data_IF_093515241649
#
_entry.id   IF_093515241649
#
_cell.length_a   1.000
_cell.length_b   1.000
_cell.length_c   1.000
_cell.angle_alpha   90.00
_cell.angle_beta   90.00
_cell.angle_gamma   90.00
#
_symmetry.space_group_name_H-M   'P 1'
#
loop_
_entity.id
_entity.type
_entity.pdbx_description
1 polymer ?
#
# COMPACT_ATOMS: atom_id res chain seq x y z
N UNK A 1 -12.53 53.72 -59.76
CA UNK A 1 -12.25 54.23 -58.02
C UNK A 1 -10.77 53.71 -58.53
N UNK A 2 -10.17 54.50 -57.88
CA UNK A 2 -8.60 55.45 -57.87
C UNK A 2 -7.73 54.04 -57.46
N UNK A 3 -6.55 53.45 -57.67
CA UNK A 3 -5.05 53.86 -58.40
C UNK A 3 -4.34 52.86 -57.97
N UNK A 4 -3.36 52.27 -58.94
CA UNK A 4 -2.48 52.45 -59.88
C UNK A 4 -1.28 52.64 -58.70
N UNK A 5 0.30 51.88 -59.01
CA UNK A 5 0.37 51.39 -60.07
C UNK A 5 1.71 50.24 -59.87
N UNK A 6 2.48 49.70 -60.40
CA UNK A 6 3.78 48.76 -60.75
C UNK A 6 5.18 50.17 -60.43
N UNK A 7 6.34 49.27 -60.72
CA UNK A 7 7.08 48.26 -61.36
C UNK A 7 8.82 47.93 -60.73
N UNK A 8 8.99 46.72 -60.76
CA UNK A 8 10.79 46.47 -60.47
C UNK A 8 11.32 46.00 -61.85
N UNK A 9 12.47 46.53 -62.13
CA UNK A 9 13.60 45.04 -61.82
C UNK A 9 15.17 45.70 -61.39
N UNK A 10 16.07 43.93 -61.18
CA UNK A 10 17.23 43.97 -61.86
C UNK A 10 18.26 43.25 -60.78
N UNK A 11 18.33 42.27 -61.37
CA UNK A 11 19.57 41.51 -61.29
C UNK A 11 20.66 41.66 -62.17
N UNK A 12 22.05 41.43 -62.21
CA UNK A 12 23.03 39.92 -61.72
C UNK A 12 24.25 40.14 -61.16
N UNK A 13 24.82 38.96 -60.54
CA UNK A 13 26.10 38.45 -60.74
C UNK A 13 27.67 39.08 -61.56
N UNK A 14 28.66 38.94 -61.18
CA UNK A 14 29.19 37.43 -60.43
C UNK A 14 30.87 37.75 -60.60
N UNK A 15 31.29 37.14 -59.64
CA UNK A 15 32.45 36.09 -59.52
C UNK A 15 34.21 36.82 -59.10
N UNK A 16 34.48 36.51 -58.32
CA UNK A 16 36.17 36.05 -58.17
C UNK A 16 37.06 36.67 -57.52
N UNK A 17 38.23 36.90 -57.18
CA UNK A 17 39.72 35.25 -57.51
C UNK A 17 40.15 35.32 -56.35
N UNK A 18 41.25 34.63 -56.06
CA UNK A 18 42.49 34.55 -55.61
C UNK A 18 43.18 35.20 -54.32
N UNK A 19 44.36 34.50 -53.93
CA UNK A 19 45.23 33.82 -53.88
C UNK A 19 46.07 34.02 -53.03
N UNK A 20 46.91 33.26 -52.30
CA UNK A 20 48.03 33.06 -51.81
C UNK A 20 49.27 34.35 -51.84
N UNK A 21 50.41 34.09 -50.60
CA UNK A 21 51.21 33.36 -50.60
C UNK A 21 52.18 33.91 -49.32
N UNK A 22 53.54 33.29 -48.50
CA UNK A 22 54.46 33.45 -47.95
C UNK A 22 54.50 34.86 -46.76
N UNK A 23 55.08 34.51 -45.68
CA UNK A 23 56.55 33.74 -44.62
C UNK A 23 56.62 34.34 -43.96
N UNK A 24 56.88 33.65 -43.03
CA UNK A 24 58.44 33.21 -42.21
C UNK A 24 58.51 34.75 -40.75
N UNK A 25 58.97 34.76 -39.59
CA UNK A 25 59.62 34.85 -38.67
C UNK A 25 59.02 35.66 -37.17
N UNK A 26 59.07 35.37 -36.63
CA UNK A 26 59.51 35.71 -35.08
C UNK A 26 58.71 36.66 -34.06
N UNK A 27 58.20 36.86 -33.18
CA UNK A 27 57.72 37.47 -32.23
C UNK A 27 57.11 37.87 -30.93
N UNK A 28 57.38 37.10 -30.42
CA UNK A 28 56.37 37.64 -28.61
C UNK A 28 54.91 37.48 -28.51
N UNK A 29 55.09 36.58 -27.17
CA UNK A 29 53.57 36.64 -26.69
C UNK A 29 52.21 36.81 -26.59
N UNK A 30 51.16 35.93 -26.80
CA UNK A 30 49.74 36.16 -26.59
C UNK A 30 48.84 34.68 -26.55
N UNK A 31 48.36 34.70 -25.11
CA UNK A 31 47.82 33.68 -25.33
C UNK A 31 46.44 33.25 -26.24
N UNK A 32 45.55 32.13 -25.60
CA UNK A 32 44.19 31.62 -25.94
C UNK A 32 43.91 30.95 -27.08
N UNK A 33 43.24 29.83 -27.11
CA UNK A 33 42.26 29.48 -28.29
C UNK A 33 43.16 28.26 -29.11
N UNK A 34 42.74 26.81 -29.59
CA UNK A 34 41.80 26.11 -28.89
C UNK A 34 42.45 24.49 -29.17
N UNK A 35 41.52 24.07 -28.14
CA UNK A 35 41.69 22.05 -28.03
C UNK A 35 40.38 21.78 -27.55
N UNK A 36 39.23 21.44 -28.84
CA UNK A 36 38.02 20.83 -28.36
C UNK A 36 38.03 19.72 -27.26
N UNK A 37 37.18 20.22 -26.42
CA UNK A 37 36.89 19.26 -25.59
C UNK A 37 35.48 19.45 -25.26
N UNK A 38 34.76 17.99 -25.76
CA UNK A 38 33.14 17.64 -25.42
C UNK A 38 33.63 17.95 -23.68
N UNK A 39 32.18 18.78 -23.57
CA UNK A 39 31.76 18.72 -22.42
C UNK A 39 31.40 17.00 -22.18
N UNK A 40 32.32 16.05 -21.44
CA UNK A 40 32.14 14.92 -20.84
C UNK A 40 31.38 14.94 -19.52
N UNK A 41 29.62 14.68 -20.31
CA UNK A 41 28.47 15.00 -19.08
C UNK A 41 29.06 14.10 -17.90
N UNK A 42 28.92 14.76 -16.91
CA UNK A 42 29.24 14.39 -15.35
C UNK A 42 28.80 13.04 -15.20
N UNK A 43 29.52 11.79 -15.32
CA UNK A 43 29.46 10.80 -15.21
C UNK A 43 28.64 9.90 -13.70
N UNK A 44 27.41 9.46 -13.88
CA UNK A 44 27.40 8.42 -13.02
C UNK A 44 28.33 8.13 -12.17
N UNK A 45 28.57 8.19 -10.83
CA UNK A 45 29.47 7.28 -10.27
C UNK A 45 28.92 5.60 -10.63
N UNK A 46 30.09 4.80 -10.82
CA UNK A 46 29.71 3.29 -10.70
C UNK A 46 29.61 2.69 -9.44
N UNK A 47 28.42 2.65 -9.09
CA UNK A 47 28.07 1.69 -8.48
C UNK A 47 28.51 0.42 -7.80
N UNK A 48 28.99 -0.28 -6.56
CA UNK A 48 29.73 -1.59 -6.74
C UNK A 48 29.13 -2.60 -7.14
N UNK A 49 28.88 -3.48 -8.36
CA UNK A 49 28.00 -4.56 -8.62
C UNK A 49 27.95 -5.53 -8.05
N UNK A 50 26.78 -6.17 -8.07
CA UNK A 50 26.55 -7.55 -7.26
C UNK A 50 25.91 -7.91 -8.11
N UNK A 51 26.12 -9.45 -9.01
CA UNK A 51 25.58 -10.06 -9.98
C UNK A 51 24.75 -11.21 -9.10
N UNK A 52 23.56 -11.33 -9.52
CA UNK A 52 22.69 -12.76 -9.90
C UNK A 52 22.16 -13.32 -10.61
N UNK A 53 23.21 -14.01 -10.97
CA UNK A 53 23.04 -14.91 -12.53
C UNK A 53 23.24 -14.25 -13.49
N UNK A 54 23.58 -14.36 -14.87
CA UNK A 54 24.26 -13.86 -15.86
C UNK A 54 24.02 -12.19 -16.08
N UNK A 55 22.67 -11.92 -15.96
CA UNK A 55 21.78 -10.81 -16.83
C UNK A 55 21.23 -9.81 -15.12
N UNK A 56 21.11 -9.88 -14.24
CA UNK A 56 21.04 -9.93 -13.26
C UNK A 56 22.08 -8.35 -12.00
N UNK A 57 22.09 -7.82 -11.92
CA UNK A 57 22.90 -6.88 -11.35
C UNK A 57 22.21 -5.88 -10.11
N UNK A 58 22.74 -5.83 -8.92
CA UNK A 58 22.21 -5.31 -8.18
C UNK A 58 23.07 -4.21 -7.64
N UNK A 59 23.61 -2.83 -7.09
CA UNK A 59 24.69 -1.40 -6.39
C UNK A 59 24.42 -2.06 -5.36
N UNK A 60 25.31 -2.03 -4.62
CA UNK A 60 25.37 -2.94 -3.17
C UNK A 60 26.19 -1.83 -2.60
N UNK A 61 25.63 -1.11 -1.54
CA UNK A 61 26.40 -0.19 -0.23
C UNK A 61 27.50 -1.23 0.53
N UNK A 62 28.55 -0.51 0.88
CA UNK A 62 29.68 -0.86 1.72
C UNK A 62 29.98 -0.25 2.79
N UNK A 63 31.13 -0.59 3.49
CA UNK A 63 31.18 0.66 4.18
C UNK A 63 32.57 2.05 3.93
N UNK A 64 32.31 1.98 2.74
CA UNK A 64 32.85 2.63 1.61
C UNK A 64 32.27 3.67 0.78
N UNK A 65 30.81 3.13 0.49
CA UNK A 65 30.10 3.71 -0.84
C UNK A 65 28.71 3.26 -0.57
N UNK A 66 27.60 4.57 -0.92
CA UNK A 66 26.38 4.19 -1.31
C UNK A 66 25.70 4.94 -2.04
N UNK A 67 24.89 4.43 -3.34
CA UNK A 67 24.32 5.50 -4.41
C UNK A 67 23.30 6.26 -3.58
N UNK A 68 24.24 7.81 -3.04
CA UNK A 68 23.15 8.30 -2.51
C UNK A 68 22.48 8.84 -3.56
N UNK A 69 21.26 9.45 -3.45
CA UNK A 69 20.27 9.74 -4.18
C UNK A 69 20.64 11.42 -3.55
N UNK A 70 20.55 12.43 -3.88
CA UNK A 70 21.07 13.95 -3.49
C UNK A 70 19.59 13.90 -2.21
N UNK A 71 20.26 14.36 -0.66
CA UNK A 71 19.43 13.54 0.65
C UNK A 71 17.99 14.63 0.13
N UNK A 72 16.80 13.41 -0.34
CA UNK A 72 15.45 13.96 -0.29
C UNK A 72 14.83 14.14 1.61
N UNK A 73 15.68 15.28 1.97
CA UNK A 73 14.80 15.63 3.26
C UNK A 73 13.36 16.12 3.30
N UNK A 74 12.56 15.09 3.00
CA UNK A 74 11.48 15.44 3.42
C UNK A 74 10.43 14.53 4.39
N UNK A 75 10.91 14.78 6.13
CA UNK A 75 9.90 15.53 6.05
C UNK A 75 10.97 16.65 7.00
N UNK A 76 9.87 17.53 8.09
CA UNK A 76 10.35 18.15 8.40
C UNK A 76 11.15 18.65 9.54
N UNK A 77 11.32 17.61 10.09
CA UNK A 77 12.29 17.26 11.89
C UNK A 77 13.55 17.26 10.46
N UNK A 78 13.94 16.35 9.71
CA UNK A 78 14.93 16.26 8.91
C UNK A 78 15.43 14.76 9.31
N UNK A 79 14.44 13.94 10.13
CA UNK A 79 15.03 12.36 10.27
C UNK A 79 13.98 11.28 10.06
N UNK A 80 14.17 10.55 9.39
CA UNK A 80 13.10 9.58 8.69
C UNK A 80 12.19 9.29 9.95
N UNK A 81 12.38 8.99 11.38
CA UNK A 81 12.15 8.80 12.32
C UNK A 81 10.95 9.70 13.13
N UNK A 82 9.94 9.81 14.25
CA UNK A 82 9.43 10.44 15.23
C UNK A 82 8.59 11.08 14.12
N UNK A 83 8.12 12.71 15.04
CA UNK A 83 7.11 13.49 14.19
C UNK A 83 7.52 14.12 13.37
N UNK A 84 7.27 13.83 12.08
CA UNK A 84 7.65 14.72 10.79
C UNK A 84 6.42 14.64 9.84
N UNK A 85 6.65 15.71 9.63
CA UNK A 85 5.43 15.98 8.43
C UNK A 85 6.05 16.59 7.04
N UNK A 86 5.29 16.41 5.93
CA UNK A 86 6.08 17.21 4.89
C UNK A 86 6.25 19.07 4.92
N UNK A 87 7.70 19.78 4.39
CA UNK A 87 6.97 20.90 4.62
C UNK A 87 6.69 21.04 3.89
N UNK A 88 6.26 23.15 3.77
CA UNK A 88 5.51 23.73 3.68
C UNK A 88 3.61 23.07 3.36
N UNK A 89 3.10 22.89 2.43
CA UNK A 89 1.27 22.96 2.42
C UNK A 89 1.43 22.33 0.73
N UNK A 90 0.08 21.53 0.86
CA UNK A 90 0.11 20.98 -0.06
C UNK A 90 -0.23 21.94 -1.38
N UNK A 91 0.16 21.30 -2.65
CA UNK A 91 0.31 22.63 -3.98
C UNK A 91 2.17 22.95 -4.46
N UNK A 92 2.64 22.85 -3.28
CA UNK A 92 3.75 23.65 -3.74
C UNK A 92 4.94 22.42 -3.89
N UNK A 93 6.09 22.57 -4.18
CA UNK A 93 7.27 21.86 -4.28
C UNK A 93 7.93 20.95 -3.86
N UNK A 94 7.40 20.64 -2.46
CA UNK A 94 7.69 19.35 -1.43
C UNK A 94 6.24 18.48 -1.44
N UNK A 95 5.14 19.04 -1.83
CA UNK A 95 3.96 17.84 -1.96
C UNK A 95 3.66 17.58 -3.60
N UNK A 96 4.26 18.50 -4.06
CA UNK A 96 4.64 17.77 -5.80
C UNK A 96 5.74 16.81 -6.38
N UNK A 97 6.59 17.22 -4.98
CA UNK A 97 7.84 16.34 -4.93
C UNK A 97 7.23 14.62 -4.58
N UNK A 98 6.81 14.79 -3.56
CA UNK A 98 5.99 13.63 -2.80
C UNK A 98 5.20 12.63 -3.87
N UNK A 99 4.37 13.03 -4.55
CA UNK A 99 3.51 13.06 -5.39
C UNK A 99 4.43 12.52 -6.86
N UNK A 100 5.30 13.07 -6.97
CA UNK A 100 6.23 12.55 -8.04
C UNK A 100 6.97 11.14 -7.83
N UNK A 101 7.13 11.17 -6.48
CA UNK A 101 7.84 10.13 -6.07
C UNK A 101 7.12 8.49 -6.01
N UNK A 102 6.17 9.05 -5.69
CA UNK A 102 4.73 7.79 -5.93
C UNK A 102 4.53 7.46 -7.85
N UNK A 103 4.53 8.33 -8.20
CA UNK A 103 5.23 8.15 -9.65
C UNK A 103 6.28 7.62 -10.20
N UNK A 104 7.23 7.76 -9.91
CA UNK A 104 8.63 7.41 -9.64
C UNK A 104 8.91 6.14 -9.13
N UNK A 105 8.24 5.70 -8.27
CA UNK A 105 7.91 4.26 -7.59
C UNK A 105 6.93 2.92 -8.63
N UNK A 106 6.00 3.38 -9.14
CA UNK A 106 5.24 3.23 -9.76
C UNK A 106 5.82 2.76 -11.51
N UNK A 107 6.49 3.90 -12.16
CA UNK A 107 7.56 3.87 -13.02
C UNK A 107 8.30 2.42 -12.80
N UNK A 108 9.10 2.74 -11.76
CA UNK A 108 10.30 1.67 -11.65
C UNK A 108 10.06 0.55 -11.62
N UNK A 109 9.04 -0.05 -10.97
CA UNK A 109 8.42 -1.34 -11.01
C UNK A 109 7.74 -1.73 -12.26
N UNK A 110 6.73 -0.75 -13.02
CA UNK A 110 6.73 -1.13 -14.30
C UNK A 110 8.18 -1.59 -15.36
N UNK A 111 8.87 -1.51 -14.76
CA UNK A 111 10.12 -1.69 -15.77
C UNK A 111 10.93 -3.32 -15.43
N UNK A 112 9.73 -3.85 -14.07
CA UNK A 112 10.61 -4.84 -13.55
C UNK A 112 8.73 -6.16 -14.28
N UNK A 113 7.92 -5.68 -14.89
CA UNK A 113 6.83 -5.87 -15.18
C UNK A 113 5.47 -6.29 -13.95
N UNK A 114 5.77 -5.51 -13.03
CA UNK A 114 4.85 -5.28 -11.81
C UNK A 114 4.43 -3.88 -11.67
N UNK A 115 2.89 -4.08 -12.04
CA UNK A 115 1.93 -3.37 -11.31
C UNK A 115 1.25 -3.41 -10.17
N UNK A 116 0.67 -2.14 -9.90
CA UNK A 116 -0.37 -1.31 -8.65
C UNK A 116 -1.57 -1.35 -8.69
N UNK A 117 -2.47 -2.34 -8.04
CA UNK A 117 -3.84 -2.19 -8.64
C UNK A 117 -4.22 -1.03 -7.41
N UNK A 118 -3.67 -0.52 -6.38
CA UNK A 118 -3.51 0.55 -5.30
C UNK A 118 -2.06 1.01 -4.58
N UNK A 119 -2.08 2.24 -4.08
CA UNK A 119 -1.69 2.46 -3.09
C UNK A 119 -2.21 2.69 -2.01
N UNK A 120 -1.94 3.06 -1.29
CA UNK A 120 -2.24 4.09 0.31
C UNK A 120 -1.71 5.48 0.38
N UNK A 121 -2.31 6.57 0.89
CA UNK A 121 -1.40 8.02 0.42
C UNK A 121 -0.60 8.14 1.72
N UNK A 122 -0.26 7.33 3.26
CA UNK A 122 0.54 7.23 3.92
C UNK A 122 0.03 5.76 4.81
N UNK A 123 0.71 5.44 5.45
CA UNK A 123 0.96 4.28 6.33
C UNK A 123 1.16 5.21 7.83
N UNK A 124 0.19 5.25 8.52
CA UNK A 124 -0.12 5.45 9.62
C UNK A 124 -0.05 6.94 10.51
N UNK A 125 -1.09 7.43 9.26
CA UNK A 125 -1.34 8.63 9.49
C UNK A 125 -0.72 9.45 10.97
N UNK A 126 -1.63 9.22 11.41
CA UNK A 126 -1.84 9.78 12.91
C UNK A 126 -0.82 9.11 14.10
N UNK A 127 -0.72 7.99 13.66
CA UNK A 127 0.32 7.12 14.90
C UNK A 127 1.63 8.25 14.76
N UNK A 128 2.17 8.72 13.81
CA UNK A 128 3.24 9.39 13.44
C UNK A 128 3.45 10.85 14.36
N UNK A 129 1.61 11.61 14.81
CA UNK A 129 1.73 12.59 15.66
C UNK A 129 1.32 12.51 17.20
N UNK A 130 1.01 10.95 17.30
CA UNK A 130 0.58 10.92 18.76
C UNK A 130 2.00 9.92 19.22
N UNK A 131 2.40 8.83 18.82
CA UNK A 131 4.14 8.80 19.68
C UNK A 131 4.94 9.42 18.74
N UNK A 132 6.46 9.00 19.81
CA UNK A 132 7.60 9.10 18.93
C UNK A 132 8.23 7.48 18.29
N UNK A 133 7.43 7.17 17.24
CA UNK A 133 8.07 5.61 16.50
C UNK A 133 9.45 6.06 15.93
N UNK A 134 10.11 4.89 16.64
CA UNK A 134 11.83 5.23 16.18
C UNK A 134 11.83 4.28 14.66
N UNK A 135 10.91 4.13 14.00
CA UNK A 135 10.72 3.26 12.94
C UNK A 135 10.33 4.53 11.73
N UNK A 136 10.44 4.38 9.93
CA UNK A 136 9.99 5.74 9.61
C UNK A 136 8.35 5.95 9.12
N UNK A 137 8.01 7.21 9.12
CA UNK A 137 7.07 7.65 9.34
C UNK A 137 6.91 9.09 8.81
N UNK A 138 5.66 9.45 8.46
CA UNK A 138 5.25 10.90 7.78
C UNK A 138 3.91 11.26 8.20
N UNK A 139 3.70 12.19 9.40
CA UNK A 139 2.40 12.75 10.03
C UNK A 139 1.65 12.92 9.19
N UNK A 140 0.52 13.15 8.75
CA UNK A 140 -0.76 14.23 8.35
C UNK A 140 -2.06 14.01 9.61
N UNK A 141 -2.22 15.51 9.56
CA UNK A 141 -4.06 15.61 10.08
C UNK A 141 -5.13 14.70 8.56
N UNK A 142 -6.05 14.72 8.78
CA UNK A 142 -7.39 14.31 7.75
C UNK A 142 -7.33 15.19 7.04
N UNK A 143 -6.76 16.31 7.42
CA UNK A 143 -7.39 17.62 6.36
C UNK A 143 -6.23 18.04 5.53
N UNK A 144 -4.88 17.46 6.05
CA UNK A 144 -4.04 17.55 5.17
C UNK A 144 -3.44 16.55 4.18
N UNK A 145 -4.10 14.98 4.34
CA UNK A 145 -4.16 14.30 3.84
C UNK A 145 -5.22 14.65 2.56
N UNK A 146 -6.44 15.19 2.98
CA UNK A 146 -7.70 15.73 2.23
C UNK A 146 -6.81 16.32 1.05
N UNK A 147 -6.00 17.71 1.25
CA UNK A 147 -5.61 18.72 0.75
C UNK A 147 -4.01 17.93 -0.17
N UNK A 148 -3.11 17.25 -0.14
CA UNK A 148 -2.45 16.60 -1.05
C UNK A 148 -3.12 15.50 -1.56
N UNK A 149 -4.35 15.22 -1.70
CA UNK A 149 -5.22 14.31 -2.47
C UNK A 149 -5.58 14.96 -3.17
N UNK A 150 -5.99 15.99 -2.84
CA UNK A 150 -6.90 17.04 -3.70
C UNK A 150 -5.70 18.08 -4.84
N UNK A 151 -4.92 18.14 -4.36
CA UNK A 151 -4.23 19.07 -5.15
C UNK A 151 -2.61 18.48 -5.75
N UNK A 152 -2.03 17.20 -5.35
CA UNK A 152 -1.28 16.67 -5.92
C UNK A 152 -0.98 15.41 -6.35
N UNK A 153 -0.99 14.77 -5.49
CA UNK A 153 -1.44 13.04 -5.05
C UNK A 153 -2.28 12.63 -6.46
N UNK A 154 -3.50 12.98 -6.16
CA UNK A 154 -4.97 12.86 -7.19
C UNK A 154 -4.80 12.99 -8.42
N UNK A 155 -4.08 14.28 -8.55
CA UNK A 155 -3.81 14.72 -9.99
C UNK A 155 -2.41 14.54 -10.31
N UNK A 156 -1.62 13.54 -9.54
CA UNK A 156 -0.47 13.19 -10.47
C UNK A 156 -0.74 11.89 -10.79
N UNK A 157 -1.18 10.46 -10.23
CA UNK A 157 -2.04 9.22 -10.57
C UNK A 157 -2.84 9.24 -11.33
N UNK A 158 -3.53 10.12 -11.77
CA UNK A 158 -4.93 10.87 -12.77
C UNK A 158 -4.13 11.28 -14.00
N UNK A 159 -2.71 11.98 -13.94
CA UNK A 159 -2.03 11.86 -15.41
C UNK A 159 -1.11 10.59 -15.53
N UNK A 160 -1.25 9.81 -14.79
CA UNK A 160 0.14 8.77 -15.03
C UNK A 160 -0.78 7.74 -16.12
N UNK A 161 0.11 6.64 -16.56
CA UNK A 161 -0.24 5.51 -17.05
C UNK A 161 -0.62 4.49 -16.28
N UNK A 162 -0.36 4.25 -15.16
CA UNK A 162 -0.16 3.31 -14.23
C UNK A 162 -2.26 2.48 -13.61
N UNK A 163 -3.07 3.50 -13.86
CA UNK A 163 -4.54 3.50 -13.32
C UNK A 163 -4.55 2.89 -11.98
N UNK A 164 -3.73 3.02 -11.19
CA UNK A 164 -3.57 2.74 -9.46
C UNK A 164 -4.35 3.28 -8.89
N UNK A 165 -5.20 2.43 -8.25
CA UNK A 165 -6.24 3.55 -7.34
C UNK A 165 -5.43 3.88 -5.94
N UNK A 166 -6.00 5.34 -5.18
CA UNK A 166 -5.63 5.52 -4.12
C UNK A 166 -6.96 4.86 -3.33
N UNK A 167 -6.14 4.98 -1.84
CA UNK A 167 -6.97 4.37 -0.68
C UNK A 167 -6.22 5.32 0.71
N UNK A 168 -6.94 6.26 1.31
CA UNK A 168 -6.99 7.12 1.96
C UNK A 168 -7.26 6.22 3.23
N UNK A 169 -6.71 7.47 4.23
CA UNK A 169 -6.28 7.11 5.99
C UNK A 169 -5.48 6.57 6.34
N UNK A 170 -5.44 4.42 6.23
CA UNK A 170 -4.21 3.58 6.02
C UNK A 170 -3.94 3.37 7.79
N UNK A 171 -5.05 3.79 8.52
CA UNK A 171 -4.64 3.91 10.05
C UNK A 171 -5.88 2.88 11.18
N UNK A 172 -5.80 3.25 12.36
CA UNK A 172 -6.35 2.42 12.98
C UNK A 172 -7.89 3.02 13.03
N UNK A 173 -8.93 2.05 13.03
CA UNK A 173 -10.54 2.08 12.55
C UNK A 173 -11.07 3.02 14.07
N UNK A 174 -10.57 3.39 14.61
CA UNK A 174 -10.86 4.65 15.69
C UNK A 174 -10.64 5.98 14.99
N UNK A 175 -10.32 6.37 14.25
CA UNK A 175 -10.38 7.38 13.28
C UNK A 175 -11.54 7.77 12.11
N UNK A 176 -12.12 6.42 12.29
CA UNK A 176 -13.81 6.32 11.29
C UNK A 176 -14.64 6.88 12.06
N UNK A 177 -15.65 7.59 11.92
CA UNK A 177 -15.97 8.02 10.82
C UNK A 177 -15.29 9.27 10.11
N UNK A 178 -14.21 10.13 11.27
CA UNK A 178 -14.24 11.23 11.15
C UNK A 178 -13.25 11.62 10.38
N UNK A 179 -11.91 10.85 10.04
CA UNK A 179 -11.03 10.92 8.83
C UNK A 179 -11.59 10.88 7.56
N UNK A 180 -12.71 9.78 7.39
CA UNK A 180 -13.44 9.68 6.10
C UNK A 180 -14.36 11.00 5.76
N UNK A 181 -14.61 11.20 6.88
CA UNK A 181 -15.73 12.71 6.61
C UNK A 181 -14.69 13.88 6.46
N UNK A 182 -13.53 13.96 7.04
CA UNK A 182 -12.70 15.05 6.51
C UNK A 182 -11.97 15.13 4.77
N UNK A 183 -12.15 14.16 4.64
CA UNK A 183 -11.37 13.55 3.17
C UNK A 183 -12.68 13.33 1.75
N UNK A 184 -13.26 12.44 2.11
CA UNK A 184 -14.21 12.34 1.24
C UNK A 184 -15.74 13.48 1.10
N UNK A 185 -15.70 13.96 1.93
CA UNK A 185 -16.47 14.79 2.56
C UNK A 185 -15.98 16.52 1.25
N UNK A 186 -15.18 16.51 0.72
CA UNK A 186 -14.23 16.98 -0.11
C UNK A 186 -14.41 16.61 -1.75
N UNK A 187 -15.20 17.45 -2.48
CA UNK A 187 -15.53 16.78 -3.79
C UNK A 187 -14.32 16.89 -4.78
N UNK A 188 -13.29 17.41 -4.15
CA UNK A 188 -12.06 17.94 -4.96
C UNK A 188 -11.08 16.66 -4.79
N UNK A 189 -11.26 16.15 -3.37
CA UNK A 189 -10.51 14.73 -2.85
C UNK A 189 -10.65 13.61 -3.46
N UNK A 190 -12.52 13.42 -3.06
CA UNK A 190 -13.24 12.36 -3.27
C UNK A 190 -13.12 11.54 -4.86
N UNK A 191 -13.18 12.64 -5.66
CA UNK A 191 -13.39 12.01 -6.58
C UNK A 191 -11.85 11.02 -7.16
N UNK A 192 -10.64 11.42 -6.66
CA UNK A 192 -9.70 11.05 -6.92
C UNK A 192 -9.49 9.27 -5.90
N UNK A 193 -10.46 9.24 -4.86
CA UNK A 193 -10.30 8.48 -3.85
C UNK A 193 -11.25 7.15 -4.18
N UNK A 194 -10.35 5.78 -4.24
CA UNK A 194 -11.08 4.26 -3.81
C UNK A 194 -11.68 3.59 -2.68
N UNK A 195 -11.05 4.15 -2.46
CA UNK A 195 -11.15 3.46 -0.61
C UNK A 195 -10.68 3.96 0.67
N UNK A 196 -10.76 3.46 1.61
CA UNK A 196 -10.54 3.73 2.89
C UNK A 196 -9.63 2.48 3.63
N UNK A 197 -8.19 2.64 4.13
CA UNK A 197 -7.70 1.52 4.25
C UNK A 197 -7.70 1.43 6.02
N UNK A 198 -7.25 0.49 6.59
CA UNK A 198 -7.98 0.38 8.02
C UNK A 198 -7.46 -0.56 8.87
N UNK A 199 -6.60 -0.21 9.51
CA UNK A 199 -5.58 -1.23 10.46
C UNK A 199 -6.12 -1.82 11.69
N UNK A 200 -5.51 -2.90 12.23
CA UNK A 200 -7.18 -3.94 13.40
C UNK A 200 -6.21 -3.23 14.32
N UNK A 201 -5.18 -2.50 15.23
CA UNK A 201 -4.86 -3.37 16.32
C UNK A 201 -5.11 -2.13 17.39
N UNK A 202 -6.36 -1.50 17.25
CA UNK A 202 -7.15 -0.69 18.00
C UNK A 202 -8.59 -0.78 18.47
N UNK A 203 -8.91 -2.12 17.83
CA UNK A 203 -10.83 -2.93 17.03
C UNK A 203 -11.22 -2.92 18.53
N UNK A 204 -10.68 -3.63 19.75
CA UNK A 204 -11.51 -3.36 21.02
C UNK A 204 -11.83 -2.03 21.53
N UNK A 205 -10.90 -1.03 21.13
CA UNK A 205 -11.69 0.25 21.73
C UNK A 205 -12.84 0.89 21.01
N UNK A 206 -13.11 0.32 19.60
CA UNK A 206 -14.62 0.87 18.83
C UNK A 206 -14.75 -0.03 18.52
N UNK A 207 -16.66 0.22 18.03
CA UNK A 207 -17.25 -1.57 17.83
C UNK A 207 -17.27 -1.32 16.12
N UNK A 208 -17.29 -1.93 15.45
CA UNK A 208 -17.39 -2.26 14.13
C UNK A 208 -18.40 -1.19 13.56
N UNK A 209 -19.80 -1.66 13.97
CA UNK A 209 -20.83 -0.81 13.86
C UNK A 209 -20.53 0.99 13.97
N UNK A 210 -20.13 1.58 14.66
CA UNK A 210 -19.84 2.77 15.26
C UNK A 210 -18.77 3.29 14.24
N UNK A 211 -17.61 2.80 13.66
CA UNK A 211 -16.92 2.72 12.44
C UNK A 211 -17.12 2.59 11.39
N UNK A 212 -16.92 1.44 10.61
CA UNK A 212 -16.85 0.77 9.75
C UNK A 212 -18.73 1.00 9.05
N UNK A 213 -19.41 0.04 9.75
CA UNK A 213 -21.09 0.75 9.09
C UNK A 213 -21.40 1.55 9.22
N UNK A 214 -20.94 2.55 9.66
CA UNK A 214 -21.40 4.58 10.07
C UNK A 214 -20.89 4.76 8.84
N UNK A 215 -19.40 4.92 8.25
CA UNK A 215 -18.62 5.10 7.21
C UNK A 215 -19.42 4.54 5.96
N UNK A 216 -19.33 3.62 5.76
CA UNK A 216 -20.15 2.99 4.45
C UNK A 216 -21.42 3.45 4.37
N UNK A 217 -22.27 4.24 5.45
CA UNK A 217 -23.61 4.37 5.76
C UNK A 217 -23.18 6.15 5.09
N UNK A 218 -22.10 6.67 5.34
CA UNK A 218 -21.97 8.31 4.76
C UNK A 218 -21.39 8.20 3.56
N UNK A 219 -20.38 7.15 3.01
CA UNK A 219 -19.57 6.70 1.76
C UNK A 219 -20.00 5.29 1.03
N UNK A 220 -20.80 5.34 0.71
CA UNK A 220 -21.15 3.58 0.38
C UNK A 220 -20.26 3.29 -1.30
N UNK A 221 -19.74 4.30 -1.92
CA UNK A 221 -19.14 4.40 -3.10
C UNK A 221 -17.83 3.85 -2.93
N UNK A 222 -17.50 4.19 -2.03
CA UNK A 222 -15.76 4.30 -1.24
C UNK A 222 -15.91 2.65 -0.27
N UNK A 223 -14.91 1.71 -0.83
CA UNK A 223 -14.43 0.63 -0.11
C UNK A 223 -14.33 0.94 0.84
N UNK A 224 -14.23 -0.08 1.89
CA UNK A 224 -13.43 -0.08 3.09
C UNK A 224 -12.34 -1.65 3.00
N UNK A 225 -11.14 -1.36 3.04
CA UNK A 225 -10.06 -2.54 3.07
C UNK A 225 -9.75 -2.94 4.54
N UNK A 226 -9.27 -3.50 5.08
CA UNK A 226 -8.11 -3.93 6.02
C UNK A 226 -7.00 -4.41 5.63
N UNK A 227 -6.09 -3.49 5.72
CA UNK A 227 -4.76 -2.99 4.93
C UNK A 227 -3.24 -3.27 5.66
N UNK A 228 -4.15 -3.70 7.28
CA UNK A 228 -2.60 -4.41 7.40
C UNK A 228 -3.71 -4.86 8.82
N UNK A 229 -3.11 -6.06 9.49
CA UNK A 229 -3.47 -6.67 10.34
C UNK A 229 -1.72 -7.79 11.10
N UNK A 230 -1.47 -8.10 12.10
CA UNK A 230 -0.61 -8.81 13.14
C UNK A 230 -1.13 -9.09 14.36
N UNK A 231 -0.65 -9.88 14.85
CA UNK A 231 -0.91 -10.09 16.63
C UNK A 231 0.62 -10.61 16.87
N UNK A 232 0.91 -10.16 18.46
CA UNK A 232 2.46 -10.14 19.13
C UNK A 232 2.53 -9.03 19.39
N UNK A 233 2.08 -7.85 18.85
CA UNK A 233 2.41 -6.17 19.29
C UNK A 233 2.24 -5.81 20.39
N UNK A 234 1.93 -6.86 21.00
CA UNK A 234 1.48 -6.17 22.72
C UNK A 234 2.77 -6.94 24.18
N UNK A 235 3.30 -5.67 24.02
CA UNK A 235 4.65 -5.87 24.65
C UNK A 235 4.73 -6.85 25.83
N UNK A 236 3.82 -7.34 26.57
CA UNK A 236 3.55 -8.01 27.93
C UNK A 236 3.58 -9.62 27.63
N UNK A 237 3.30 -9.71 26.33
CA UNK A 237 3.59 -11.58 25.81
C UNK A 237 4.92 -11.47 24.66
N UNK A 238 5.17 -12.58 24.49
CA UNK A 238 6.46 -12.87 23.25
C UNK A 238 5.79 -12.68 22.36
N UNK A 239 6.54 -12.43 21.00
CA UNK A 239 5.93 -11.65 19.99
C UNK A 239 5.71 -12.75 18.99
N UNK A 240 6.47 -14.18 19.20
CA UNK A 240 6.10 -14.97 18.12
C UNK A 240 5.48 -15.87 19.31
N UNK A 241 4.76 -17.17 18.88
CA UNK A 241 4.26 -18.28 19.82
C UNK A 241 4.12 -19.42 19.25
N UNK A 242 4.37 -20.29 19.28
CA UNK A 242 4.25 -21.07 18.19
C UNK A 242 3.72 -22.24 18.31
N UNK A 243 2.40 -22.33 17.44
CA UNK A 243 1.07 -23.22 17.74
C UNK A 243 -0.09 -22.35 18.67
N UNK A 244 0.12 -21.25 18.69
CA UNK A 244 -1.10 -20.58 19.41
C UNK A 244 -2.12 -20.73 18.89
N UNK A 245 -3.38 -20.97 19.64
CA UNK A 245 -4.87 -21.35 18.81
C UNK A 245 -5.18 -20.35 19.04
N UNK A 246 -5.18 -19.23 20.40
CA UNK A 246 -5.76 -17.92 20.84
C UNK A 246 -5.65 -17.43 19.28
N UNK A 247 -4.59 -16.94 18.62
CA UNK A 247 -4.01 -15.95 17.67
C UNK A 247 -5.07 -16.14 15.97
N UNK A 248 -4.94 -17.63 15.79
CA UNK A 248 -5.56 -18.22 15.12
C UNK A 248 -7.14 -17.54 15.45
N UNK A 249 -7.73 -17.92 16.32
CA UNK A 249 -9.13 -17.42 16.77
C UNK A 249 -9.33 -15.52 16.72
N UNK A 250 -8.39 -15.15 17.19
CA UNK A 250 -8.21 -13.55 16.52
C UNK A 250 -8.37 -13.26 15.55
N UNK A 251 -7.34 -14.07 14.55
CA UNK A 251 -7.54 -13.31 12.84
C UNK A 251 -9.13 -13.76 12.48
N UNK A 252 -9.45 -15.00 12.60
CA UNK A 252 -10.58 -15.19 12.37
C UNK A 252 -11.92 -14.56 12.28
N UNK A 253 -11.90 -13.90 14.10
CA UNK A 253 -12.89 -13.49 14.85
C UNK A 253 -12.75 -11.64 14.10
N UNK A 254 -12.08 -11.29 13.52
CA UNK A 254 -11.32 -10.06 12.89
C UNK A 254 -12.07 -9.88 11.52
N UNK A 255 -11.43 -11.10 10.62
CA UNK A 255 -12.35 -11.69 9.39
C UNK A 255 -13.68 -11.45 9.26
N UNK A 256 -14.36 -12.33 10.66
CA UNK A 256 -15.79 -12.51 10.28
C UNK A 256 -16.20 -11.19 10.64
N UNK A 257 -15.90 -10.22 11.87
CA UNK A 257 -16.51 -8.92 12.09
C UNK A 257 -16.31 -8.37 11.25
N UNK A 258 -14.89 -8.19 10.31
CA UNK A 258 -15.16 -6.62 9.23
C UNK A 258 -15.76 -7.27 8.06
N UNK A 259 -15.57 -8.42 7.70
CA UNK A 259 -16.78 -8.43 6.21
C UNK A 259 -18.33 -8.79 6.77
N UNK A 260 -18.77 -8.50 7.77
CA UNK A 260 -20.43 -8.42 8.48
C UNK A 260 -20.09 -7.21 8.58
N UNK A 261 -19.27 -6.51 8.61
CA UNK A 261 -19.47 -4.52 8.66
C UNK A 261 -19.06 -3.85 6.95
N UNK A 262 -19.15 -4.16 5.73
CA UNK A 262 -18.78 -3.99 4.76
C UNK A 262 -17.16 -3.43 4.36
N UNK A 263 -16.59 -4.29 4.83
CA UNK A 263 -15.16 -4.53 4.24
C UNK A 263 -15.03 -5.11 2.96
N UNK A 264 -14.15 -5.04 2.15
CA UNK A 264 -14.31 -5.71 0.55
C UNK A 264 -12.99 -6.78 0.57
N UNK A 265 -11.94 -6.39 1.98
CA UNK A 265 -11.08 -7.06 1.60
C UNK A 265 -10.31 -7.42 3.13
N UNK A 266 -9.16 -7.84 3.57
CA UNK A 266 -8.89 -7.68 5.04
C UNK A 266 -6.98 -8.45 4.70
N UNK A 267 -6.18 -7.90 5.13
CA UNK A 267 -4.83 -8.04 4.68
C UNK A 267 -3.61 -8.14 6.09
N UNK A 268 -2.71 -9.71 5.71
CA UNK A 268 -1.93 -9.49 6.97
C UNK A 268 -0.81 -8.56 6.64
N UNK A 269 -0.10 -8.72 8.06
CA UNK A 269 1.18 -7.91 7.95
C UNK A 269 2.29 -8.25 6.95
N UNK A 270 3.34 -9.14 7.98
CA UNK A 270 4.60 -9.61 7.86
C UNK A 270 4.44 -11.45 7.13
N UNK A 271 4.43 -11.68 5.61
CA UNK A 271 4.32 -13.04 5.57
C UNK A 271 4.65 -14.02 6.06
N UNK A 272 6.19 -13.71 6.49
CA UNK A 272 7.25 -14.48 7.24
C UNK A 272 7.81 -13.93 8.23
N UNK A 273 8.26 -14.53 9.26
CA UNK A 273 9.17 -13.75 10.25
C UNK A 273 9.67 -15.03 11.10
N UNK A 274 11.06 -14.51 11.25
CA UNK A 274 12.22 -15.89 12.16
C UNK A 274 11.28 -16.04 13.75
N UNK A 275 12.26 -16.92 14.23
CA UNK A 275 11.74 -17.41 15.69
C UNK A 275 11.83 -15.94 16.82
N UNK A 276 12.05 -14.99 16.46
CA UNK A 276 12.21 -14.26 17.55
C UNK A 276 11.38 -13.13 17.17
N UNK A 277 10.26 -12.96 15.78
CA UNK A 277 9.56 -12.58 15.38
C UNK A 277 10.20 -10.93 14.41
N UNK A 278 11.36 -11.43 14.36
CA UNK A 278 12.03 -10.16 12.92
C UNK A 278 12.73 -10.89 11.82
N UNK A 279 13.46 -9.86 11.27
CA UNK A 279 14.52 -8.87 11.73
C UNK A 279 13.62 -7.62 11.79
N UNK A 280 13.79 -6.52 12.82
CA UNK A 280 13.34 -6.20 12.68
C UNK A 280 14.32 -4.94 13.38
N UNK A 281 14.48 -3.62 12.72
CA UNK A 281 15.73 -2.67 12.93
C UNK A 281 15.73 -2.23 14.51
N UNK A 282 14.36 -1.93 14.95
CA UNK A 282 14.12 -1.08 16.42
C UNK A 282 12.98 -1.75 16.65
N UNK A 283 13.63 -3.40 16.84
CA UNK A 283 13.12 -4.29 17.70
C UNK A 283 11.92 -4.91 18.02
N UNK A 284 10.49 -4.10 17.20
CA UNK A 284 9.24 -3.78 16.89
C UNK A 284 9.02 -5.47 16.86
N UNK A 285 9.22 -6.53 17.13
CA UNK A 285 9.03 -7.58 17.06
C UNK A 285 7.43 -8.01 16.76
N UNK A 286 6.31 -8.63 15.85
CA UNK A 286 5.80 -9.38 16.07
C UNK A 286 5.29 -10.62 15.89
N UNK A 287 4.33 -11.73 15.97
CA UNK A 287 3.99 -13.42 15.01
C UNK A 287 3.70 -12.68 14.05
N UNK A 288 3.85 -13.42 13.02
CA UNK A 288 3.66 -14.00 11.39
C UNK A 288 2.99 -15.59 11.00
N UNK A 289 2.21 -15.62 10.71
CA UNK A 289 1.41 -17.08 10.04
C UNK A 289 2.48 -18.03 9.57
N UNK A 290 3.51 -17.95 9.18
CA UNK A 290 4.62 -18.10 9.06
C UNK A 290 5.84 -18.49 9.64
N UNK A 291 6.40 -18.70 10.59
CA UNK A 291 7.63 -18.71 10.99
C UNK A 291 9.09 -19.68 10.92
N UNK A 292 9.86 -19.10 10.32
CA UNK A 292 11.04 -19.75 9.24
C UNK A 292 12.24 -19.84 10.68
N UNK A 293 12.42 -20.96 10.59
CA UNK A 293 13.88 -21.65 11.44
C UNK A 293 15.00 -21.78 10.61
N UNK A 294 16.15 -20.73 9.91
CA UNK A 294 16.89 -20.75 9.09
C UNK A 294 18.12 -21.57 9.35
N UNK A 295 18.11 -22.35 10.89
CA UNK A 295 19.09 -22.99 11.58
C UNK A 295 19.25 -24.36 10.74
N UNK A 296 17.28 -24.51 10.53
CA UNK A 296 17.22 -25.98 10.48
C UNK A 296 16.91 -26.43 8.91
N UNK A 297 16.95 -25.22 8.12
CA UNK A 297 15.94 -25.25 6.91
C UNK A 297 14.59 -25.75 7.54
N UNK A 298 13.79 -24.89 8.14
CA UNK A 298 12.32 -25.04 7.94
C UNK A 298 11.56 -24.06 8.33
N UNK A 299 10.49 -24.07 8.02
CA UNK A 299 9.16 -23.18 8.67
C UNK A 299 7.82 -23.67 9.11
N UNK A 300 7.24 -23.02 10.42
CA UNK A 300 6.50 -23.59 11.24
C UNK A 300 5.17 -23.02 10.49
N UNK A 301 4.08 -23.27 10.32
CA UNK A 301 2.88 -22.72 9.82
C UNK A 301 1.76 -22.32 10.70
N UNK A 302 1.69 -21.30 11.54
CA UNK A 302 0.86 -21.00 12.62
C UNK A 302 -0.53 -21.25 12.66
N UNK A 303 -1.52 -21.41 13.38
CA UNK A 303 -2.49 -21.41 13.70
C UNK A 303 -3.18 -20.40 13.19
N UNK A 304 -2.70 -19.07 12.62
CA UNK A 304 -3.01 -18.10 12.39
C UNK A 304 -2.95 -18.03 10.72
N UNK A 305 -2.04 -19.08 10.05
CA UNK A 305 -2.31 -19.15 8.38
C UNK A 305 -2.98 -19.92 8.32
N UNK A 306 -3.88 -21.08 8.92
CA UNK A 306 -4.78 -21.97 8.57
C UNK A 306 -5.94 -21.41 9.01
N UNK A 307 -6.49 -20.28 10.01
CA UNK A 307 -7.39 -20.01 10.37
C UNK A 307 -7.59 -18.57 8.83
N UNK A 308 -6.35 -17.81 8.27
CA UNK A 308 -6.77 -17.17 7.14
C UNK A 308 -7.39 -17.69 5.98
N UNK A 309 -6.78 -18.60 6.31
CA UNK A 309 -6.76 -20.10 4.99
C UNK A 309 -8.38 -20.38 5.07
N UNK A 310 -8.87 -20.73 5.81
CA UNK A 310 -10.60 -20.82 5.81
C UNK A 310 -11.29 -19.46 4.93
N UNK A 311 -10.80 -18.71 4.35
CA UNK A 311 -10.99 -17.73 4.32
C UNK A 311 -10.25 -17.34 2.64
N UNK A 312 -9.66 -16.91 2.57
CA UNK A 312 -8.77 -16.41 1.19
C UNK A 312 -8.77 -17.92 0.53
N UNK A 313 -8.75 -19.40 0.66
CA UNK A 313 -8.33 -20.60 -0.20
C UNK A 313 -10.00 -20.65 -1.19
N UNK A 314 -10.97 -19.81 -0.20
CA UNK A 314 -12.69 -20.45 -0.17
C UNK A 314 -13.71 -19.39 -1.12
N UNK A 315 -12.92 -18.07 -0.74
CA UNK A 315 -13.26 -17.21 -0.93
C UNK A 315 -12.76 -15.86 -2.38
N UNK A 316 -12.97 -15.93 -3.58
CA UNK A 316 -12.26 -15.68 -4.42
C UNK A 316 -12.57 -14.22 -4.74
N UNK A 317 -11.79 -13.62 -5.46
CA UNK A 317 -12.28 -12.02 -5.79
C UNK A 317 -13.84 -11.94 -6.26
N UNK A 318 -14.41 -11.22 -6.23
CA UNK A 318 -16.15 -10.78 -6.56
C UNK A 318 -16.68 -11.56 -5.99
N UNK A 319 -16.72 -12.64 -4.68
CA UNK A 319 -17.46 -12.95 -4.15
C UNK A 319 -18.07 -12.12 -3.26
N UNK A 320 -19.46 -12.16 -2.98
CA UNK A 320 -20.16 -11.03 -2.22
C UNK A 320 -21.02 -11.75 -1.29
N UNK A 321 -20.56 -11.32 -0.03
CA UNK A 321 -21.49 -11.65 1.19
C UNK A 321 -23.00 -11.21 1.16
N UNK A 322 -24.19 -12.68 1.21
CA UNK A 322 -25.09 -12.76 1.30
C UNK A 322 -25.89 -12.65 2.89
N UNK A 323 -27.12 -12.04 2.56
CA UNK A 323 -27.80 -12.24 4.51
C UNK A 323 -27.82 -13.69 5.30
N UNK A 324 -27.43 -13.78 6.33
CA UNK A 324 -27.15 -15.09 7.05
C UNK A 324 -28.39 -14.97 8.30
N UNK A 325 -29.62 -15.30 8.98
CA UNK A 325 -30.00 -14.76 10.19
C UNK A 325 -30.04 -16.09 11.06
N UNK A 326 -29.31 -16.28 12.13
CA UNK A 326 -29.37 -16.87 13.27
C UNK A 326 -30.75 -17.27 13.94
N UNK A 327 -31.41 -18.25 13.91
CA UNK A 327 -32.27 -18.14 14.61
C UNK A 327 -32.89 -18.86 15.83
N UNK A 328 -31.48 -19.03 17.02
CA UNK A 328 -31.30 -18.15 18.15
C UNK A 328 -30.56 -17.57 18.56
N UNK A 329 -29.98 -16.89 19.78
CA UNK A 329 -28.92 -16.73 20.22
C UNK A 329 -28.35 -17.53 21.67
N UNK A 330 -27.00 -17.84 21.58
CA UNK A 330 -26.50 -18.30 22.28
C UNK A 330 -25.75 -17.23 23.00
N UNK A 331 -25.86 -16.79 24.81
CA UNK A 331 -24.71 -15.87 25.18
C UNK A 331 -23.46 -16.62 25.44
N UNK A 332 -23.33 -17.79 25.47
CA UNK A 332 -22.29 -18.45 26.16
C UNK A 332 -21.69 -19.55 25.28
N UNK A 333 -21.95 -19.80 23.89
CA UNK A 333 -21.93 -20.38 22.73
C UNK A 333 -22.16 -19.39 21.41
N UNK A 334 -22.29 -18.43 21.56
CA UNK A 334 -22.35 -17.99 19.89
C UNK A 334 -21.55 -18.29 18.78
N UNK A 335 -21.70 -18.84 17.81
CA UNK A 335 -21.02 -19.22 16.88
C UNK A 335 -20.69 -17.71 15.80
N UNK A 336 -19.69 -17.81 15.74
CA UNK A 336 -19.44 -16.05 14.54
C UNK A 336 -19.63 -16.97 12.84
N UNK A 337 -20.03 -15.98 11.89
CA UNK A 337 -20.47 -16.59 11.25
C UNK A 337 -20.12 -15.82 10.09
N UNK A 338 -20.21 -15.75 8.60
CA UNK A 338 -20.35 -14.85 7.37
C UNK A 338 -20.63 -16.00 5.96
N UNK A 339 -21.66 -15.35 5.28
CA UNK A 339 -21.79 -16.75 4.44
C UNK A 339 -22.36 -15.37 2.69
N UNK A 340 -21.39 -15.75 1.67
CA UNK A 340 -20.79 -15.42 0.46
C UNK A 340 -21.07 -16.61 -0.98
N UNK A 341 -21.92 -15.84 -1.57
CA UNK A 341 -22.10 -16.51 -2.98
C UNK A 341 -21.00 -16.04 -3.72
N UNK A 342 -20.32 -16.98 -4.38
CA UNK A 342 -19.06 -16.84 -5.45
C UNK A 342 -19.74 -16.77 -6.63
N UNK A 343 -18.84 -16.13 -7.68
CA UNK A 343 -18.76 -16.02 -9.04
C UNK A 343 -19.52 -17.01 -9.88
N UNK A 344 -18.69 -18.25 -9.19
CA UNK A 344 -19.04 -19.23 -10.00
C UNK A 344 -20.54 -20.10 -9.45
N UNK A 345 -21.46 -19.34 -9.13
CA UNK A 345 -22.68 -19.83 -8.00
C UNK A 345 -22.54 -20.92 -6.99
N UNK A 346 -21.39 -21.07 -6.58
CA UNK A 346 -21.30 -21.62 -5.31
C UNK A 346 -21.69 -20.67 -3.90
N UNK A 347 -22.04 -21.31 -2.75
CA UNK A 347 -21.99 -20.49 -1.50
C UNK A 347 -21.02 -20.90 -0.29
N UNK A 348 -20.38 -20.22 -0.24
CA UNK A 348 -19.58 -20.28 0.85
C UNK A 348 -19.77 -19.85 2.40
N UNK A 349 -19.77 -20.67 3.28
CA UNK A 349 -20.42 -20.15 4.96
C UNK A 349 -18.87 -20.64 5.75
N UNK A 350 -18.61 -19.44 6.46
CA UNK A 350 -17.38 -19.69 6.98
C UNK A 350 -18.08 -19.88 9.04
N UNK A 351 -17.68 -21.02 9.78
CA UNK A 351 -18.40 -20.38 10.98
C UNK A 351 -17.19 -21.17 11.77
N UNK A 352 -17.39 -20.15 13.10
CA UNK A 352 -16.33 -20.21 14.11
C UNK A 352 -16.89 -20.29 15.34
N UNK A 353 -16.15 -21.83 16.22
CA UNK A 353 -16.54 -21.40 17.25
C UNK A 353 -15.34 -21.04 18.46
N UNK A 354 -15.28 -20.12 19.12
CA UNK A 354 -14.32 -20.20 20.16
C UNK A 354 -14.73 -19.99 21.79
N UNK A 355 -16.01 -21.53 21.38
CA UNK A 355 -15.65 -21.61 22.93
C UNK A 355 -15.20 -22.68 23.20
N UNK A 356 -15.25 -23.41 24.42
CA UNK A 356 -14.63 -24.83 25.22
C UNK A 356 -15.68 -25.94 24.86
N UNK A 357 -16.72 -25.37 24.28
CA UNK A 357 -17.99 -26.70 23.78
C UNK A 357 -18.61 -26.97 22.22
N UNK A 358 -18.38 -28.15 22.32
CA UNK A 358 -19.34 -28.52 20.97
C UNK A 358 -20.93 -28.17 20.61
N UNK A 359 -20.99 -27.13 19.56
CA UNK A 359 -22.47 -26.71 19.35
C UNK A 359 -23.12 -27.18 18.14
N UNK A 360 -23.86 -27.98 18.46
CA UNK A 360 -25.41 -28.25 17.07
C UNK A 360 -25.75 -27.57 16.73
N UNK A 361 -25.81 -27.01 15.51
CA UNK A 361 -26.50 -26.16 14.65
C UNK A 361 -27.15 -26.50 13.37
N UNK A 362 -27.96 -25.76 12.93
CA UNK A 362 -28.37 -26.37 11.02
C UNK A 362 -27.84 -25.46 10.28
N UNK A 363 -27.89 -25.72 9.03
CA UNK A 363 -27.53 -24.42 7.83
C UNK A 363 -28.99 -24.75 7.30
N UNK A 364 -29.79 -23.69 6.93
CA UNK A 364 -30.98 -24.14 5.99
C UNK A 364 -30.72 -22.78 4.48
N UNK A 365 -30.57 -23.39 3.53
CA UNK A 365 -30.75 -22.43 2.09
C UNK A 365 -31.73 -22.73 1.56
N UNK A 366 -32.32 -22.06 1.43
CA UNK A 366 -34.28 -22.34 0.82
C UNK A 366 -34.06 -22.91 -0.64
N UNK A 367 -32.76 -22.80 -0.82
CA UNK A 367 -32.56 -23.43 -2.70
C UNK A 367 -32.48 -24.90 -2.58
N UNK A 368 -31.86 -25.50 -1.56
CA UNK A 368 -31.20 -26.94 -1.48
C UNK A 368 -31.63 -27.57 -0.41
N UNK A 369 -32.17 -26.87 0.66
CA UNK A 369 -32.13 -27.48 1.96
C UNK A 369 -31.08 -27.90 3.10
N UNK A 370 -31.35 -28.48 3.93
CA UNK A 370 -30.84 -28.46 5.28
C UNK A 370 -29.67 -29.46 5.48
N UNK A 371 -28.35 -28.57 5.79
CA UNK A 371 -27.49 -29.30 6.76
C UNK A 371 -27.49 -29.56 7.71
N UNK A 372 -27.42 -30.79 8.87
CA UNK A 372 -27.27 -30.67 10.58
C UNK A 372 -25.35 -30.66 10.40
N UNK A 373 -25.47 -29.87 11.48
CA UNK A 373 -23.81 -29.81 11.84
C UNK A 373 -23.29 -29.73 13.25
N UNK A 374 -22.33 -29.94 13.86
CA UNK A 374 -21.90 -29.49 14.89
C UNK A 374 -20.25 -28.49 14.98
N UNK A 375 -20.35 -27.45 15.23
CA UNK A 375 -19.05 -26.80 15.57
C UNK A 375 -18.14 -27.48 17.01
N UNK A 376 -16.85 -27.90 16.56
CA UNK A 376 -17.03 -28.75 17.88
C UNK A 376 -15.98 -27.53 18.65
N UNK A 377 -15.79 -27.54 20.20
CA UNK A 377 -15.22 -26.78 20.53
C UNK A 377 -13.39 -26.39 19.60
N UNK A 378 -13.47 -24.74 20.40
CA UNK A 378 -12.12 -24.17 19.53
C UNK A 378 -12.01 -24.61 17.91
N UNK A 379 -12.86 -24.36 17.41
CA UNK A 379 -12.92 -24.95 15.88
C UNK A 379 -13.46 -23.77 14.73
N UNK A 380 -12.79 -24.27 13.69
CA UNK A 380 -13.12 -23.14 12.36
C UNK A 380 -13.42 -24.21 11.45
N UNK A 381 -14.76 -24.01 10.60
CA UNK A 381 -14.93 -24.95 9.51
C UNK A 381 -15.52 -23.91 8.02
N UNK A 382 -15.32 -24.07 7.18
CA UNK A 382 -15.49 -23.37 6.07
C UNK A 382 -16.56 -24.75 5.07
N UNK A 383 -17.89 -24.49 4.49
CA UNK A 383 -18.80 -25.09 4.54
C UNK A 383 -18.55 -24.75 2.92
N UNK A 384 -19.02 -25.64 1.79
CA UNK A 384 -18.82 -25.07 0.66
C UNK A 384 -20.31 -25.89 -0.06
N UNK A 385 -21.20 -25.09 -1.16
CA UNK A 385 -21.77 -25.93 -1.90
C UNK A 385 -22.52 -25.17 -2.88
N UNK A 386 -22.95 -26.18 -4.00
CA UNK A 386 -23.77 -24.99 -5.28
C UNK A 386 -25.68 -24.87 -5.26
N UNK A 387 -25.97 -24.17 -5.08
CA UNK A 387 -27.58 -23.73 -5.06
C UNK A 387 -28.21 -24.68 -6.60
N UNK A 388 -27.39 -25.19 -7.43
CA UNK A 388 -27.97 -25.44 -9.03
C UNK A 388 -26.11 -26.56 -9.08
#
# INVERSE_FOLDING_TARGET
>A
PQLAESAPPGLPEPRGRGSAMWAQRAGVLGWLLLLQTVPRAAGAQPCSPKYFGRDSMVCVCNATYCDTLDPVVLPSNEDVRGKGTLKGQAGDKYHKTWANYFIKFLDEYAKHNLTFWAVTAQNEPLAALLAHPQFPTIAFTAVQQRDFVAQDLGPALARSSHGTRLIIMDDQRIHLPAWAKAVLGNATAARYVAGVGVHWYLDSIVPASCSLEATHKLFPNHFLLYTEACSGFLTYRFSVSLGCWERGDRYSHSILTVLNHFVAGWTDWNLALDLQGGPNWVENYVDSPVIVDSSKDVFYKQPMFYHMGHFSKFIPEGSRRVGLHSSRRCLFCQLEHVALLRPDGAVVLVVLNRSAWDVPFGISDPAVGFIEAVAPASSIQTYLWRQQ
#
